data_IF_330122690303
#
_entry.id   IF_330122690303
#
_cell.length_a   1.000
_cell.length_b   1.000
_cell.length_c   1.000
_cell.angle_alpha   90.00
_cell.angle_beta   90.00
_cell.angle_gamma   90.00
#
_symmetry.space_group_name_H-M   'P 1'
#
loop_
_entity.id
_entity.type
_entity.pdbx_description
1 polymer ?
#
# COMPACT_ATOMS: atom_id res chain seq x y z
N UNK A 1 17.11 -13.10 -20.60
CA UNK A 1 17.65 -11.56 -20.80
C UNK A 1 18.20 -11.36 -19.09
N UNK A 2 19.27 -10.76 -18.77
CA UNK A 2 19.39 -9.89 -17.86
C UNK A 2 18.29 -8.65 -17.30
N UNK A 3 18.22 -8.63 -17.01
CA UNK A 3 16.95 -7.38 -15.71
C UNK A 3 18.05 -6.06 -16.05
N UNK A 4 17.23 -4.96 -16.86
CA UNK A 4 18.06 -3.79 -16.88
C UNK A 4 17.56 -3.04 -15.70
N UNK A 5 18.63 -2.05 -15.46
CA UNK A 5 18.20 -0.88 -14.29
C UNK A 5 16.73 -0.31 -14.39
N UNK A 6 16.48 -0.01 -15.52
CA UNK A 6 15.56 0.95 -15.97
C UNK A 6 14.44 -0.25 -15.50
N UNK A 7 14.20 -1.28 -15.06
CA UNK A 7 13.15 -2.27 -15.01
C UNK A 7 12.93 -2.24 -13.35
N UNK A 8 14.30 -2.49 -12.92
CA UNK A 8 14.37 -2.36 -11.40
C UNK A 8 14.05 -1.28 -11.22
N UNK A 9 14.50 0.20 -11.30
CA UNK A 9 13.88 1.01 -10.82
C UNK A 9 12.09 1.68 -10.84
N UNK A 10 11.54 1.11 -12.27
CA UNK A 10 10.22 1.16 -12.16
C UNK A 10 9.67 0.77 -11.03
N UNK A 11 10.29 -0.81 -10.79
CA UNK A 11 9.62 -1.73 -10.29
C UNK A 11 9.31 -1.38 -8.91
N UNK A 12 10.68 -0.75 -8.26
CA UNK A 12 11.03 0.11 -7.21
C UNK A 12 10.13 1.16 -6.66
N UNK A 13 9.95 2.35 -7.71
CA UNK A 13 8.61 3.22 -7.83
C UNK A 13 7.42 3.15 -7.80
N UNK A 14 7.28 2.09 -8.35
CA UNK A 14 5.70 1.81 -8.19
C UNK A 14 5.13 1.54 -6.72
N UNK A 15 6.37 0.38 -5.98
CA UNK A 15 6.02 0.64 -4.38
C UNK A 15 6.24 1.59 -4.13
N UNK A 16 6.60 2.47 -4.25
CA UNK A 16 7.19 3.52 -3.29
C UNK A 16 6.10 4.25 -3.32
N UNK A 17 5.39 4.32 -4.19
CA UNK A 17 3.72 5.03 -4.25
C UNK A 17 3.43 4.69 -3.13
N UNK A 18 3.31 4.06 -2.58
CA UNK A 18 2.93 3.84 -1.02
C UNK A 18 2.73 5.17 -0.12
N UNK A 19 3.75 6.13 -0.11
CA UNK A 19 4.45 6.62 0.55
C UNK A 19 3.47 8.32 0.61
N UNK A 20 2.89 8.04 -1.30
CA UNK A 20 2.44 9.43 -1.73
C UNK A 20 0.74 9.12 -1.93
N UNK A 21 0.15 8.35 -1.08
CA UNK A 21 -1.43 8.15 -1.39
C UNK A 21 -1.70 7.94 -2.56
N UNK A 22 -2.94 8.24 -2.87
CA UNK A 22 -3.57 8.05 -4.39
C UNK A 22 -2.59 8.62 -5.38
N UNK A 23 -1.93 9.29 -5.29
CA UNK A 23 -0.64 10.10 -6.38
C UNK A 23 -0.19 8.81 -6.79
N UNK A 24 0.56 7.85 -5.18
CA UNK A 24 0.93 6.44 -5.73
C UNK A 24 0.28 5.55 -6.35
N UNK A 25 -1.07 5.69 -6.29
CA UNK A 25 -1.94 4.72 -6.97
C UNK A 25 -1.55 5.24 -8.44
N UNK A 26 -1.85 6.04 -8.78
CA UNK A 26 -1.55 6.90 -10.29
C UNK A 26 -0.19 6.75 -10.68
N UNK A 27 0.61 6.58 -9.94
CA UNK A 27 2.31 6.07 -10.57
C UNK A 27 2.36 5.34 -10.82
N UNK A 28 2.08 3.96 -9.66
CA UNK A 28 1.76 2.49 -10.49
C UNK A 28 1.13 2.24 -11.44
N UNK A 29 -0.12 2.68 -11.74
CA UNK A 29 -1.28 2.33 -12.93
C UNK A 29 0.06 3.02 -13.47
N UNK A 30 0.23 3.85 -13.98
CA UNK A 30 0.96 4.90 -15.48
C UNK A 30 2.08 3.91 -15.08
N UNK A 31 3.11 3.37 -14.59
CA UNK A 31 3.86 2.45 -15.04
C UNK A 31 3.20 0.77 -15.53
N UNK A 32 2.37 0.28 -15.06
CA UNK A 32 1.69 -0.56 -15.21
C UNK A 32 1.48 -0.76 -16.55
N UNK A 33 0.92 0.46 -17.36
CA UNK A 33 -0.24 0.71 -18.54
C UNK A 33 1.15 0.88 -19.47
N UNK A 34 2.59 1.56 -19.10
CA UNK A 34 3.61 2.09 -19.65
C UNK A 34 4.59 0.82 -20.29
N UNK A 35 4.33 -0.15 -19.56
CA UNK A 35 5.40 -1.20 -19.17
C UNK A 35 4.80 -2.80 -19.65
N UNK A 36 3.71 -3.12 -19.92
CA UNK A 36 2.39 -4.38 -19.66
C UNK A 36 3.18 -5.15 -21.19
N UNK A 37 3.26 -4.46 -22.07
CA UNK A 37 3.73 -4.84 -23.15
C UNK A 37 5.07 -4.92 -23.62
N UNK A 38 5.91 -3.69 -22.59
CA UNK A 38 7.78 -3.73 -22.75
C UNK A 38 8.62 -4.77 -21.60
N UNK A 39 7.91 -4.81 -20.45
CA UNK A 39 8.93 -5.42 -19.55
C UNK A 39 7.84 -6.36 -18.39
N UNK A 40 7.64 -7.93 -18.70
CA UNK A 40 7.33 -8.65 -17.84
C UNK A 40 7.22 -8.28 -16.35
N UNK A 41 8.90 -7.73 -16.07
CA UNK A 41 9.12 -7.79 -14.71
C UNK A 41 8.78 -6.57 -14.06
N UNK A 42 8.76 -5.35 -15.02
CA UNK A 42 8.62 -4.30 -14.01
C UNK A 42 7.15 -3.86 -14.33
N UNK A 43 6.36 -4.48 -15.38
CA UNK A 43 4.45 -4.98 -14.93
C UNK A 43 4.28 -5.05 -14.14
N UNK A 44 5.01 -6.53 -13.71
CA UNK A 44 4.29 -7.46 -12.56
C UNK A 44 4.70 -6.37 -11.38
N UNK A 45 5.88 -5.92 -10.84
CA UNK A 45 5.71 -4.96 -9.92
C UNK A 45 4.61 -4.02 -9.86
N UNK A 46 4.54 -3.05 -10.45
CA UNK A 46 3.56 -2.13 -10.54
C UNK A 46 2.38 -2.51 -10.77
N UNK A 47 1.76 -3.88 -11.30
CA UNK A 47 0.30 -4.45 -11.41
C UNK A 47 0.24 -4.71 -9.41
N UNK A 48 1.16 -5.48 -9.06
CA UNK A 48 1.30 -5.90 -7.54
C UNK A 48 1.25 -4.83 -6.73
N UNK A 49 1.82 -3.54 -6.96
CA UNK A 49 2.12 -2.53 -6.35
C UNK A 49 0.50 -1.77 -6.45
N UNK A 50 0.33 -1.55 -7.40
CA UNK A 50 -1.57 -0.94 -7.59
C UNK A 50 -2.20 -1.82 -6.91
N UNK A 51 -2.95 -2.99 -6.88
CA UNK A 51 -3.86 -3.40 -6.18
C UNK A 51 -3.40 -3.25 -4.88
N UNK A 52 -1.64 -3.35 -4.12
CA UNK A 52 -1.59 -3.44 -2.69
C UNK A 52 -2.25 -2.25 -2.46
N UNK A 53 -1.73 -0.64 -3.09
CA UNK A 53 -2.57 0.48 -2.66
C UNK A 53 -4.05 0.80 -3.02
N UNK A 54 -4.95 0.04 -4.08
CA UNK A 54 -5.89 -0.04 -4.05
C UNK A 54 -6.64 -0.61 -2.55
N UNK A 55 -6.26 -1.97 -1.98
CA UNK A 55 -6.44 -2.51 -0.90
C UNK A 55 -6.27 -1.65 0.14
N UNK A 56 -4.88 -1.13 0.40
CA UNK A 56 -4.57 -0.13 1.60
C UNK A 56 -5.68 0.78 1.60
N UNK A 57 -5.84 1.50 0.67
CA UNK A 57 -6.76 2.40 0.52
C UNK A 57 -8.01 2.37 0.97
N UNK A 58 -8.59 0.94 0.18
CA UNK A 58 -10.25 0.02 0.86
C UNK A 58 -10.01 -0.02 2.58
N UNK A 59 -9.25 -0.70 3.16
CA UNK A 59 -8.76 -1.11 4.35
C UNK A 59 -9.00 0.37 5.40
N UNK A 60 -8.14 1.88 4.79
CA UNK A 60 -7.75 2.58 5.57
C UNK A 60 -9.46 3.77 5.67
N UNK A 61 -9.80 3.13 4.55
CA UNK A 61 -11.12 4.11 4.47
C UNK A 61 -12.52 3.20 5.12
N UNK A 62 -12.06 2.33 4.91
CA UNK A 62 -13.53 1.18 6.33
C UNK A 62 -13.16 1.44 7.52
N UNK A 63 -11.89 1.15 8.15
CA UNK A 63 -11.29 1.45 9.20
C UNK A 63 -11.61 2.73 10.00
N UNK A 64 -11.52 3.68 8.87
CA UNK A 64 -11.73 5.30 9.40
C UNK A 64 -12.87 5.70 9.25
N UNK A 65 -13.81 5.03 9.12
CA UNK A 65 -15.61 5.15 9.01
C UNK A 65 -15.35 4.58 10.57
N UNK A 66 -15.14 2.93 10.72
CA UNK A 66 -15.79 2.90 11.96
C UNK A 66 -14.91 3.31 13.09
N UNK A 67 -13.52 4.00 13.32
CA UNK A 67 -12.99 5.09 14.25
C UNK A 67 -13.46 6.17 14.60
N UNK A 68 -13.73 6.61 13.53
CA UNK A 68 -14.52 8.37 13.11
C UNK A 68 -15.89 7.93 14.13
N UNK A 69 -16.37 7.15 13.88
CA UNK A 69 -17.76 6.98 14.63
C UNK A 69 -18.16 6.38 16.08
N UNK A 70 -16.92 5.14 16.39
CA UNK A 70 -16.82 5.06 17.65
C UNK A 70 -16.40 5.78 18.78
N UNK A 71 -15.18 6.77 17.32
CA UNK A 71 -14.48 8.27 18.69
C UNK A 71 -16.12 9.00 18.68
N UNK A 72 -16.85 9.17 18.17
CA UNK A 72 -17.73 10.31 18.43
C UNK A 72 -18.94 9.55 19.14
N UNK A 73 -19.40 8.51 19.36
CA UNK A 73 -20.39 7.65 19.79
C UNK A 73 -19.34 7.91 21.54
N UNK A 74 -18.46 7.25 21.11
CA UNK A 74 -17.55 6.86 22.96
C UNK A 74 -17.55 8.51 23.65
N UNK A 75 -17.16 10.00 22.65
CA UNK A 75 -17.22 11.08 23.59
C UNK A 75 -18.61 10.96 24.24
N UNK A 76 -19.49 11.16 23.24
CA UNK A 76 -20.82 11.33 23.80
C UNK A 76 -21.06 10.53 24.91
N UNK A 77 -20.96 9.27 24.97
CA UNK A 77 -21.32 8.32 26.37
C UNK A 77 -20.50 8.28 27.47
N UNK A 78 -19.14 8.44 26.91
CA UNK A 78 -18.20 8.40 28.36
C UNK A 78 -16.78 9.44 27.87
N UNK A 79 -17.17 10.90 27.64
CA UNK A 79 -16.05 11.73 27.79
C UNK A 79 -14.81 12.01 29.13
N UNK A 80 -14.98 11.18 29.91
CA UNK A 80 -14.23 11.28 30.59
C UNK A 80 -12.97 10.17 29.71
N UNK A 81 -13.38 9.37 28.98
CA UNK A 81 -12.63 8.20 28.28
C UNK A 81 -11.91 8.87 27.20
N UNK A 82 -11.99 9.76 26.93
CA UNK A 82 -11.94 10.62 25.45
C UNK A 82 -10.31 10.30 25.36
N UNK A 83 -9.30 11.02 26.11
CA UNK A 83 -8.18 10.89 26.03
C UNK A 83 -7.69 9.54 25.98
N UNK A 84 -7.42 8.88 26.86
CA UNK A 84 -7.05 7.51 26.60
C UNK A 84 -7.27 6.53 25.41
N UNK A 85 -8.93 6.81 24.85
CA UNK A 85 -9.34 6.19 23.41
C UNK A 85 -9.07 7.23 22.68
N UNK A 86 -8.04 8.35 22.49
CA UNK A 86 -7.45 8.79 21.06
C UNK A 86 -6.67 8.32 21.23
N UNK A 87 -5.41 8.25 22.40
CA UNK A 87 -4.15 7.77 22.46
C UNK A 87 -4.27 6.31 21.60
N UNK A 88 -5.06 5.57 22.13
CA UNK A 88 -5.19 4.04 21.52
C UNK A 88 -5.58 4.13 20.13
N UNK A 89 -6.65 4.42 19.42
CA UNK A 89 -6.77 5.00 17.97
C UNK A 89 -5.28 5.57 17.15
N UNK A 90 -4.97 6.45 17.52
CA UNK A 90 -3.60 6.93 17.24
C UNK A 90 -2.32 6.07 16.93
N UNK A 91 -2.28 5.18 18.46
CA UNK A 91 -1.38 4.37 18.27
C UNK A 91 -1.27 2.48 17.70
N UNK A 92 -2.89 2.67 17.33
CA UNK A 92 -3.52 1.79 16.41
C UNK A 92 -3.29 1.85 14.91
N UNK A 93 -3.48 3.27 14.64
CA UNK A 93 -3.65 3.82 13.22
C UNK A 93 -2.14 4.08 12.74
N UNK A 94 -1.46 4.59 13.77
CA UNK A 94 0.22 4.25 13.69
C UNK A 94 0.71 3.44 13.41
N UNK A 95 0.77 2.17 13.98
CA UNK A 95 1.53 0.98 13.86
C UNK A 95 0.58 0.28 12.43
N UNK A 96 -0.64 0.29 12.13
CA UNK A 96 -1.06 0.06 11.15
C UNK A 96 -0.20 0.62 9.86
N UNK A 97 0.00 2.19 9.62
CA UNK A 97 0.99 2.60 8.25
C UNK A 97 2.04 2.43 8.82
N UNK A 98 2.36 2.31 9.74
CA UNK A 98 3.84 1.56 9.72
C UNK A 98 3.93 -0.03 8.99
N UNK A 99 3.23 -0.81 9.10
CA UNK A 99 2.97 -1.90 8.72
C UNK A 99 2.90 -2.37 7.00
N UNK A 100 1.83 -1.28 6.92
CA UNK A 100 1.59 -1.04 5.55
C UNK A 100 2.62 -0.38 4.21
N UNK A 101 2.93 1.00 5.17
CA UNK A 101 4.06 1.51 4.72
C UNK A 101 5.39 0.55 4.36
N UNK A 102 5.72 -0.36 5.54
CA UNK A 102 6.94 -1.18 5.20
C UNK A 102 6.87 -2.42 4.68
N UNK A 103 5.64 -2.70 4.32
CA UNK A 103 5.48 -3.88 3.47
C UNK A 103 5.71 -3.84 2.17
N UNK A 104 5.52 -2.05 1.86
CA UNK A 104 5.49 -1.60 0.32
C UNK A 104 6.78 -1.46 -0.20
N UNK A 105 7.64 -0.48 0.98
CA UNK A 105 9.13 -0.70 0.97
C UNK A 105 9.78 -2.08 0.59
N UNK A 106 8.96 -3.04 1.27
CA UNK A 106 10.37 -4.58 1.05
C UNK A 106 9.35 -4.45 -0.34
N UNK A 107 8.80 -4.46 -0.75
CA UNK A 107 8.42 -4.62 -2.57
C UNK A 107 9.63 -3.93 -3.34
N UNK A 108 9.95 -2.66 -2.57
CA UNK A 108 10.83 -1.86 -3.44
C UNK A 108 11.86 -2.66 -3.58
N UNK A 109 12.43 -2.76 -2.35
CA UNK A 109 13.84 -3.08 -2.28
C UNK A 109 13.99 -4.49 -2.83
N UNK A 110 13.06 -5.30 -2.98
CA UNK A 110 13.04 -6.83 -3.59
C UNK A 110 12.82 -6.41 -5.15
N UNK A 111 12.50 -5.42 -5.76
CA UNK A 111 12.27 -4.75 -7.00
C UNK A 111 13.78 -4.44 -7.31
N UNK A 112 14.52 -3.88 -6.37
CA UNK A 112 15.88 -3.04 -6.59
C UNK A 112 16.83 -4.31 -6.71
N UNK A 113 16.51 -5.15 -6.08
CA UNK A 113 17.45 -6.60 -5.75
C UNK A 113 17.21 -7.56 -7.43
N UNK A 114 16.55 -7.28 -7.82
CA UNK A 114 15.91 -7.98 -9.40
C UNK A 114 14.74 -9.49 -9.13
N UNK A 115 14.43 -9.05 -7.78
CA UNK A 115 13.72 -10.56 -7.49
C UNK A 115 12.13 -10.43 -7.66
N UNK A 116 11.14 -11.19 -8.40
CA UNK A 116 10.06 -11.17 -8.06
C UNK A 116 9.29 -10.80 -6.85
N UNK A 117 8.58 -9.94 -6.77
CA UNK A 117 7.95 -9.70 -5.65
C UNK A 117 6.01 -9.92 -5.88
N UNK A 118 5.44 -10.31 -4.66
CA UNK A 118 4.01 -10.55 -4.49
C UNK A 118 3.75 -10.25 -3.16
N UNK A 119 2.60 -9.57 -3.19
CA UNK A 119 2.06 -9.19 -1.95
C UNK A 119 1.42 -10.54 -0.92
N UNK A 120 1.51 -10.97 0.50
CA UNK A 120 0.95 -12.54 0.84
C UNK A 120 -0.11 -12.44 0.84
N UNK A 121 -1.08 -11.74 1.26
CA UNK A 121 -2.73 -11.56 1.22
C UNK A 121 -2.86 -11.52 0.14
N UNK A 122 -3.07 -10.92 -0.88
CA UNK A 122 -3.65 -10.53 -1.55
C UNK A 122 -3.08 -10.52 -3.43
N UNK A 123 -1.64 -10.93 -3.67
CA UNK A 123 -0.45 -11.00 -4.50
C UNK A 123 -1.05 -12.16 -5.62
N UNK A 124 -1.64 -13.33 -5.12
CA UNK A 124 -2.15 -14.48 -5.75
C UNK A 124 -3.45 -13.45 -6.34
N UNK A 125 -4.32 -12.83 -6.00
CA UNK A 125 -5.22 -12.66 -6.42
C UNK A 125 -4.85 -11.40 -7.40
N UNK A 126 -4.33 -10.55 -7.36
CA UNK A 126 -3.53 -9.68 -8.34
C UNK A 126 -3.37 -10.44 -9.74
N UNK A 127 -2.53 -11.47 -9.36
CA UNK A 127 -1.64 -12.12 -10.44
C UNK A 127 -3.24 -12.49 -11.72
N UNK A 128 -3.78 -12.33 -11.16
CA UNK A 128 -5.54 -13.90 -11.40
C UNK A 128 -6.19 -13.11 -12.32
N UNK A 129 -6.06 -11.48 -12.28
CA UNK A 129 -7.13 -10.38 -13.06
C UNK A 129 -6.35 -9.66 -13.66
#
# INVERSE_FOLDING_TARGET
MSLTSEEKVLGAVAHFGILFSWVGIIIALTIFLLQKDKSGFASHHAKQALGYQLAAAVLFFVLGLFTAGGMMGGMMMAPQAALPSFMGVFGFWGLLCLAVVGYGIYGAVRALMGKEFRYALIGEFIDRI
#
